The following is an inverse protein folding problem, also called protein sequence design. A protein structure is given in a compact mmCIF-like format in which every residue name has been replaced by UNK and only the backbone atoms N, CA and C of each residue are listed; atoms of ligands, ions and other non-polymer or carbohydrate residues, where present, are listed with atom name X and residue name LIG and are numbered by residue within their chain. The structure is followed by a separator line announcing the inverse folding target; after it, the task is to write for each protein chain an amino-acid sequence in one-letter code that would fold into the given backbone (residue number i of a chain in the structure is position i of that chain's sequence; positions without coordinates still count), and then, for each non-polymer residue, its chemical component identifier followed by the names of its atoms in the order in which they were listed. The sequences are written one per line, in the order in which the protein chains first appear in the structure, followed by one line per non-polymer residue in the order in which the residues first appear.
data_IF_079339568094
#
_entry.id   IF_079339568094
#
_cell.length_a   1.000
_cell.length_b   1.000
_cell.length_c   1.000
_cell.angle_alpha   90.00
_cell.angle_beta   90.00
_cell.angle_gamma   90.00
#
_symmetry.space_group_name_H-M   'P 1'
#
loop_
_entity.id
_entity.type
_entity.pdbx_description
1 polymer ?
#
# COMPACT_ATOMS: atom_id res chain seq x y z
N UNK A 1 -11.76 -9.02 25.38
CA UNK A 1 -10.46 -8.75 25.94
C UNK A 1 -9.67 -9.94 26.36
N UNK A 2 -8.53 -10.31 26.91
CA UNK A 2 -7.94 -11.02 27.74
C UNK A 2 -8.78 -11.93 29.10
N UNK A 3 -9.32 -10.52 29.51
CA UNK A 3 -10.08 -11.00 30.84
C UNK A 3 -11.62 -11.85 29.93
N UNK A 4 -12.38 -11.26 29.01
CA UNK A 4 -13.29 -12.01 28.28
C UNK A 4 -12.59 -13.08 28.36
N UNK A 5 -11.44 -13.84 27.60
CA UNK A 5 -11.29 -15.45 26.94
C UNK A 5 -11.07 -15.52 28.80
N UNK A 6 -10.52 -15.15 29.57
CA UNK A 6 -9.87 -16.19 30.62
C UNK A 6 -11.78 -16.51 31.45
N UNK A 7 -12.73 -15.32 30.90
CA UNK A 7 -13.99 -15.75 31.79
C UNK A 7 -14.62 -16.42 30.83
N UNK A 8 -14.57 -16.50 29.77
CA UNK A 8 -15.18 -17.29 28.71
C UNK A 8 -14.47 -19.00 28.84
N UNK A 9 -13.22 -19.42 28.77
CA UNK A 9 -12.53 -20.20 29.37
C UNK A 9 -13.38 -21.19 30.61
N UNK A 10 -13.34 -20.39 31.82
CA UNK A 10 -13.95 -20.91 32.83
C UNK A 10 -15.57 -20.97 32.73
N UNK A 11 -15.84 -20.40 32.00
CA UNK A 11 -17.41 -20.95 32.13
C UNK A 11 -17.68 -22.14 31.19
N UNK A 12 -16.98 -22.21 30.41
CA UNK A 12 -16.41 -23.53 28.97
C UNK A 12 -15.89 -24.20 28.90
N UNK A 13 -15.39 -25.13 29.92
CA UNK A 13 -14.85 -25.83 30.17
C UNK A 13 -14.40 -27.05 29.00
N UNK A 14 -15.29 -27.46 28.01
CA UNK A 14 -15.19 -28.42 26.93
C UNK A 14 -14.40 -27.43 26.29
N UNK A 15 -14.73 -26.31 26.05
CA UNK A 15 -14.00 -25.78 24.49
C UNK A 15 -12.76 -25.54 25.56
N UNK A 16 -12.42 -25.21 26.67
CA UNK A 16 -10.78 -24.41 27.04
C UNK A 16 -10.58 -26.46 26.83
N UNK A 17 -10.87 -27.54 27.02
CA UNK A 17 -10.48 -29.36 27.02
C UNK A 17 -10.40 -29.11 25.31
N UNK A 18 -10.77 -28.97 24.51
CA UNK A 18 -10.51 -28.70 22.82
C UNK A 18 -9.72 -27.94 22.33
N UNK A 19 -9.30 -26.88 23.42
CA UNK A 19 -7.92 -25.83 23.16
C UNK A 19 -6.87 -26.63 23.77
N UNK A 20 -6.51 -27.96 24.41
CA UNK A 20 -5.87 -28.49 24.70
C UNK A 20 -5.32 -27.94 26.50
N UNK A 21 -6.40 -26.92 27.22
CA UNK A 21 -5.94 -27.21 28.65
C UNK A 21 -6.30 -27.95 29.55
N UNK A 22 -5.31 -28.64 30.03
CA UNK A 22 -6.01 -29.26 31.41
C UNK A 22 -6.84 -29.09 32.02
N UNK A 23 -8.25 -29.50 32.12
CA UNK A 23 -9.16 -29.19 32.85
C UNK A 23 -9.44 -29.66 34.48
N UNK A 24 -8.46 -30.51 34.79
CA UNK A 24 -8.72 -31.01 36.10
C UNK A 24 -7.46 -29.38 36.42
N UNK A 25 -6.93 -28.77 36.08
CA UNK A 25 -6.10 -27.78 36.74
C UNK A 25 -6.94 -26.53 36.38
N UNK A 26 -6.41 -25.09 37.47
CA UNK A 26 -6.70 -24.16 37.55
C UNK A 26 -6.49 -23.55 35.57
N UNK A 27 -6.84 -23.05 35.33
CA UNK A 27 -6.72 -22.73 33.68
C UNK A 27 -5.65 -21.22 33.64
N UNK A 28 -5.41 -20.93 32.95
CA UNK A 28 -4.01 -19.94 32.46
C UNK A 28 -5.03 -18.77 33.20
N UNK A 29 -4.34 -17.49 34.21
CA UNK A 29 -5.06 -16.85 34.41
C UNK A 29 -4.85 -15.59 33.39
N UNK A 30 -5.43 -14.21 33.38
CA UNK A 30 -5.13 -12.70 32.74
C UNK A 30 -3.37 -13.10 32.45
N UNK A 31 -2.70 -13.01 33.32
CA UNK A 31 -1.19 -12.58 33.42
C UNK A 31 -0.12 -13.60 32.65
N UNK A 32 -1.13 -14.71 32.41
CA UNK A 32 -0.17 -15.74 31.71
C UNK A 32 -0.52 -15.31 30.22
N UNK A 33 -1.92 -15.28 29.63
CA UNK A 33 -2.53 -14.84 28.17
C UNK A 33 -1.32 -13.51 27.99
N UNK A 34 -1.31 -12.34 28.73
CA UNK A 34 -0.54 -11.22 28.61
C UNK A 34 0.71 -11.33 28.31
N UNK A 35 1.59 -12.08 29.42
CA UNK A 35 2.89 -12.61 29.00
C UNK A 35 3.11 -13.25 27.36
N UNK A 36 2.43 -13.92 27.37
CA UNK A 36 2.10 -14.98 25.87
C UNK A 36 2.18 -14.17 25.02
N UNK A 37 1.35 -13.14 24.58
CA UNK A 37 1.21 -12.21 23.78
C UNK A 37 2.22 -11.26 23.57
N UNK A 38 2.95 -10.85 24.47
CA UNK A 38 4.09 -9.67 24.77
C UNK A 38 5.50 -10.83 24.32
N UNK A 39 5.56 -11.91 24.53
CA UNK A 39 6.92 -12.43 24.87
C UNK A 39 7.03 -13.83 23.83
N UNK A 40 6.21 -14.47 23.57
CA UNK A 40 5.81 -15.59 21.88
C UNK A 40 6.37 -14.55 20.49
N UNK A 41 7.22 -15.98 20.02
CA UNK A 41 7.78 -15.53 18.63
C UNK A 41 6.98 -15.82 17.77
N UNK A 42 6.88 -14.84 17.39
CA UNK A 42 5.51 -14.43 15.93
C UNK A 42 6.08 -15.42 14.91
N UNK A 43 6.97 -15.97 14.44
CA UNK A 43 7.70 -16.67 13.38
C UNK A 43 6.95 -17.81 13.92
N UNK A 44 6.60 -18.67 14.94
CA UNK A 44 6.11 -19.58 14.56
C UNK A 44 4.18 -19.54 14.12
N UNK A 45 4.07 -18.58 14.89
CA UNK A 45 2.47 -18.43 14.45
C UNK A 45 2.15 -18.18 12.43
N UNK A 46 3.38 -17.08 12.18
CA UNK A 46 3.25 -17.23 10.61
C UNK A 46 3.59 -18.17 10.15
N UNK A 47 4.31 -18.97 10.44
CA UNK A 47 4.74 -20.77 9.81
C UNK A 47 3.57 -21.61 9.89
N UNK A 48 2.80 -21.47 11.18
CA UNK A 48 1.19 -21.92 11.32
C UNK A 48 0.19 -21.23 10.18
N UNK A 49 0.22 -19.92 9.77
CA UNK A 49 -0.86 -19.20 9.16
C UNK A 49 -0.01 -20.04 7.59
N UNK A 50 1.19 -19.64 6.98
CA UNK A 50 1.63 -20.31 5.77
C UNK A 50 1.34 -21.47 5.62
N UNK A 51 1.60 -22.55 6.64
CA UNK A 51 0.96 -23.86 6.48
C UNK A 51 -0.28 -24.11 6.17
N UNK A 52 -1.53 -23.27 6.68
CA UNK A 52 -2.80 -23.18 6.06
C UNK A 52 -2.96 -22.90 4.99
N UNK A 53 -2.16 -21.50 5.00
CA UNK A 53 -2.11 -21.33 3.00
C UNK A 53 -1.71 -22.01 2.39
N UNK A 54 -0.35 -22.44 2.67
CA UNK A 54 -0.18 -23.85 1.38
C UNK A 54 -1.31 -25.02 1.30
N UNK A 55 -2.34 -25.53 1.91
CA UNK A 55 -2.86 -26.25 2.74
C UNK A 55 -4.16 -25.51 1.21
N UNK A 56 -4.76 -24.68 1.76
CA UNK A 56 -5.69 -23.82 0.74
C UNK A 56 -5.08 -23.87 -0.63
N UNK A 57 -4.18 -23.51 -0.81
CA UNK A 57 -3.28 -23.57 -2.08
C UNK A 57 -3.97 -24.85 -2.79
N UNK A 58 -2.96 -26.22 -2.25
CA UNK A 58 -2.67 -27.66 -2.84
C UNK A 58 -4.28 -27.85 -3.07
N UNK A 59 -5.47 -27.53 -2.28
CA UNK A 59 -6.43 -27.48 -2.54
C UNK A 59 -7.27 -26.52 -3.74
N UNK A 60 -6.69 -26.03 -4.41
CA UNK A 60 -7.02 -25.10 -5.73
C UNK A 60 -8.39 -24.30 -4.37
N UNK A 61 -8.30 -23.51 -3.29
CA UNK A 61 -9.16 -22.41 -2.83
C UNK A 61 -8.51 -21.38 -2.99
N UNK A 62 -6.92 -21.65 -2.68
CA UNK A 62 -6.01 -20.13 -3.02
C UNK A 62 -5.12 -19.74 -3.97
N UNK A 63 -5.55 -18.84 -4.64
CA UNK A 63 -5.30 -18.76 -6.37
C UNK A 63 -4.05 -17.44 -6.11
N UNK A 64 -3.03 -17.65 -7.02
CA UNK A 64 -1.69 -16.77 -6.84
C UNK A 64 -2.50 -15.77 -8.14
N UNK A 65 -3.19 -16.11 -8.83
CA UNK A 65 -3.17 -15.39 -10.27
C UNK A 65 -3.52 -13.88 -9.80
N UNK A 66 -4.62 -13.52 -8.99
CA UNK A 66 -5.14 -11.94 -8.89
C UNK A 66 -4.72 -12.07 -7.02
N UNK A 67 -3.83 -11.31 -7.27
CA UNK A 67 -3.36 -10.55 -5.50
C UNK A 67 -3.30 -9.36 -5.18
N UNK A 68 -3.75 -9.26 -4.18
CA UNK A 68 -4.65 -7.53 -4.00
C UNK A 68 -3.49 -6.79 -2.56
N UNK A 69 -3.27 -6.08 -2.89
CA UNK A 69 -2.53 -5.18 -1.31
C UNK A 69 -2.97 -4.72 -0.94
N UNK A 70 -3.97 -4.09 0.55
CA UNK A 70 -4.23 -2.99 1.05
C UNK A 70 -3.79 -2.85 2.08
N UNK A 71 -3.73 -1.94 3.24
CA UNK A 71 -3.53 -1.70 4.65
C UNK A 71 -4.68 -1.05 5.31
N UNK A 72 -4.67 -1.66 6.60
CA UNK A 72 -5.73 -1.67 7.50
C UNK A 72 -4.97 -0.42 8.65
N UNK A 73 -5.62 0.60 9.58
CA UNK A 73 -5.01 1.25 10.57
C UNK A 73 -5.71 0.68 11.89
N UNK A 74 -4.99 0.20 12.33
CA UNK A 74 -4.84 -0.57 14.24
C UNK A 74 -5.02 0.83 15.04
N UNK A 75 -5.78 1.35 15.98
CA UNK A 75 -5.57 2.51 16.91
C UNK A 75 -4.94 1.76 18.16
N UNK A 76 -4.09 2.52 18.79
CA UNK A 76 -3.06 1.75 19.81
C UNK A 76 -3.82 2.21 21.17
N UNK A 77 -3.81 1.04 22.09
CA UNK A 77 -4.79 1.67 23.26
C UNK A 77 -3.99 2.91 24.27
N UNK A 78 -4.45 3.87 24.23
CA UNK A 78 -3.86 4.64 24.62
C UNK A 78 -4.63 6.27 24.62
N UNK A 79 -4.29 7.14 25.65
CA UNK A 79 -5.27 7.75 26.00
C UNK A 79 -5.49 9.31 24.91
N UNK A 80 -4.74 9.49 24.31
CA UNK A 80 -4.33 10.14 23.13
C UNK A 80 -4.73 9.85 21.73
N UNK A 81 -5.49 8.43 21.86
CA UNK A 81 -6.88 8.37 20.63
C UNK A 81 -8.51 7.91 21.39
N UNK A 82 -8.06 8.23 22.30
CA UNK A 82 -9.31 8.69 23.51
C UNK A 82 -10.13 10.09 23.21
N UNK A 83 -11.38 10.12 21.97
CA UNK A 83 -12.22 11.34 22.33
C UNK A 83 -12.50 12.07 23.16
N UNK A 84 -12.43 11.04 24.22
CA UNK A 84 -12.74 11.85 25.77
C UNK A 84 -11.87 12.27 26.31
N UNK A 85 -10.69 11.76 26.02
CA UNK A 85 -9.54 12.61 26.20
C UNK A 85 -9.20 14.01 27.06
N UNK A 86 -8.94 14.70 28.01
CA UNK A 86 -8.14 15.86 27.41
C UNK A 86 -7.23 16.67 27.41
N UNK A 87 -5.89 14.84 26.97
CA UNK A 87 -4.43 15.54 26.72
C UNK A 87 -4.90 16.33 25.58
N UNK A 88 -3.78 17.52 26.05
CA UNK A 88 -3.56 18.75 25.05
C UNK A 88 -2.87 18.54 23.50
N UNK A 89 -3.19 18.70 22.57
CA UNK A 89 -2.07 18.39 21.16
C UNK A 89 -1.71 16.94 21.52
N UNK A 90 -3.13 16.27 21.22
CA UNK A 90 -2.89 14.37 21.05
C UNK A 90 -2.31 14.14 20.20
N UNK A 91 -2.18 14.31 18.89
CA UNK A 91 -1.92 13.75 17.72
C UNK A 91 -0.30 14.93 17.25
N UNK A 92 0.53 15.23 18.21
CA UNK A 92 1.89 16.02 17.97
C UNK A 92 3.29 15.01 18.11
N UNK A 93 4.18 14.48 17.52
CA UNK A 93 4.71 13.76 17.45
C UNK A 93 5.89 13.90 18.66
N UNK A 94 5.99 14.74 19.36
CA UNK A 94 6.60 15.26 20.28
C UNK A 94 5.92 14.75 21.36
N UNK A 95 4.42 14.06 21.00
CA UNK A 95 3.47 14.09 22.60
C UNK A 95 3.44 12.62 22.03
N UNK A 96 4.45 11.49 22.38
CA UNK A 96 4.65 9.52 22.18
C UNK A 96 3.84 9.53 23.01
N UNK A 97 2.45 8.61 22.97
CA UNK A 97 1.99 7.64 24.30
C UNK A 97 2.98 6.89 25.10
N UNK A 98 3.16 7.63 26.82
CA UNK A 98 3.72 6.32 27.76
C UNK A 98 3.20 5.16 27.77
N UNK A 99 1.82 4.90 27.57
CA UNK A 99 1.35 3.72 27.76
C UNK A 99 1.58 2.50 26.48
N UNK A 100 1.74 3.06 25.58
CA UNK A 100 2.41 2.22 24.59
C UNK A 100 3.50 2.73 23.56
N UNK A 101 4.81 2.78 24.47
CA UNK A 101 5.96 3.28 23.62
C UNK A 101 5.84 3.06 22.26
N UNK A 102 5.75 1.89 21.72
CA UNK A 102 6.29 1.58 20.24
C UNK A 102 5.61 2.02 19.05
N UNK A 103 4.02 2.10 19.01
CA UNK A 103 3.27 3.20 18.62
C UNK A 103 4.12 3.79 17.79
N UNK A 104 3.41 4.56 16.95
CA UNK A 104 4.18 5.82 16.04
C UNK A 104 2.66 6.79 15.39
N UNK A 105 2.61 7.73 15.47
CA UNK A 105 2.09 8.52 14.61
C UNK A 105 1.41 8.28 13.11
N UNK A 106 0.41 7.88 12.80
CA UNK A 106 0.20 7.85 11.64
C UNK A 106 -1.18 8.51 11.21
N UNK A 107 -1.26 8.77 9.65
CA UNK A 107 -2.58 9.64 9.43
C UNK A 107 -3.58 8.81 8.56
N UNK A 108 -4.84 8.50 8.93
CA UNK A 108 -5.50 7.95 7.62
C UNK A 108 -6.32 9.28 7.10
N UNK A 109 -6.43 9.36 5.82
CA UNK A 109 -7.40 10.06 4.80
C UNK A 109 -8.84 8.84 4.30
N UNK A 110 -9.56 9.65 5.13
CA UNK A 110 -10.86 9.32 4.73
C UNK A 110 -11.61 10.45 3.87
N UNK A 111 -12.30 10.20 2.61
CA UNK A 111 -13.14 10.72 1.60
C UNK A 111 -14.69 10.55 2.06
N UNK A 112 -15.16 11.55 2.51
CA UNK A 112 -16.87 11.44 2.39
C UNK A 112 -17.22 11.65 0.68
N UNK A 113 -18.78 11.42 0.70
CA UNK A 113 -19.23 11.44 -0.55
C UNK A 113 -19.14 12.57 -1.33
N UNK A 114 -18.97 13.24 -0.90
CA UNK A 114 -18.99 14.90 -1.69
C UNK A 114 -17.20 15.72 -1.92
N UNK A 115 -16.22 14.32 -1.95
CA UNK A 115 -14.85 14.08 -2.56
C UNK A 115 -14.00 14.91 -1.60
N UNK A 116 -14.83 15.27 0.03
CA UNK A 116 -13.42 16.04 0.99
C UNK A 116 -13.02 14.96 1.59
N UNK A 117 -11.25 15.18 1.26
CA UNK A 117 -10.52 14.52 1.95
C UNK A 117 -10.47 15.03 3.92
N UNK A 118 -10.87 14.21 4.57
CA UNK A 118 -10.52 14.65 6.13
C UNK A 118 -9.04 13.51 6.54
N UNK A 119 -8.49 14.38 7.50
CA UNK A 119 -7.30 13.57 7.30
C UNK A 119 -7.39 13.33 9.06
N UNK A 120 -7.49 11.91 9.31
CA UNK A 120 -7.71 11.47 10.83
C UNK A 120 -6.08 10.69 11.04
N UNK A 121 -6.09 11.67 12.20
CA UNK A 121 -4.67 11.59 13.16
C UNK A 121 -4.77 10.14 13.71
N UNK A 122 -4.36 9.41 14.15
CA UNK A 122 -4.38 8.27 15.46
C UNK A 122 -2.33 7.89 16.14
N UNK A 123 -2.03 7.04 17.10
CA UNK A 123 -1.20 6.71 17.00
C UNK A 123 -1.66 4.93 17.14
N UNK A 124 -0.67 4.27 17.01
CA UNK A 124 -1.28 2.78 16.17
C UNK A 124 0.10 2.30 15.70
N UNK A 125 -0.90 1.48 14.50
CA UNK A 125 0.06 0.60 13.76
C UNK A 125 -0.77 0.21 12.45
N UNK A 126 -0.42 -0.34 11.44
CA UNK A 126 -0.91 -1.10 10.48
C UNK A 126 -0.42 -2.37 10.45
N UNK A 127 -2.12 -2.50 9.74
CA UNK A 127 -1.90 -4.34 9.51
C UNK A 127 -1.49 -4.09 8.06
N UNK A 128 -0.80 -4.96 7.02
CA UNK A 128 -0.80 -4.96 5.64
C UNK A 128 -1.25 -6.39 5.52
N UNK A 129 -1.99 -6.39 4.43
CA UNK A 129 -2.28 -7.74 4.16
C UNK A 129 -2.18 -8.23 2.42
N UNK A 130 -1.57 -9.06 1.92
CA UNK A 130 -1.80 -9.51 0.72
C UNK A 130 -2.76 -10.86 0.50
N UNK A 131 -4.18 -10.36 -0.26
CA UNK A 131 -4.89 -11.08 -0.11
C UNK A 131 -5.41 -11.93 -1.64
N UNK A 132 -5.49 -13.02 -1.71
CA UNK A 132 -5.91 -13.82 -3.16
C UNK A 132 -7.66 -12.93 -3.60
N UNK A 133 -7.42 -12.54 -4.45
CA UNK A 133 -8.30 -11.31 -4.66
C UNK A 133 -9.85 -12.20 -5.88
N UNK A 134 -9.86 -13.50 -5.75
CA UNK A 134 -10.69 -14.49 -5.87
C UNK A 134 -11.85 -15.16 -4.58
N UNK A 135 -10.48 -15.67 -4.22
CA UNK A 135 -11.29 -16.08 -2.61
C UNK A 135 -11.56 -15.02 -1.80
N UNK A 136 -10.96 -14.19 -1.39
CA UNK A 136 -11.35 -13.02 -0.52
C UNK A 136 -10.49 -13.47 0.54
N UNK A 137 -9.37 -14.60 0.33
CA UNK A 137 -8.50 -15.01 1.43
C UNK A 137 -7.40 -14.28 1.96
N UNK A 138 -6.59 -14.54 3.27
CA UNK A 138 -5.34 -13.59 3.35
C UNK A 138 -3.88 -14.48 2.80
N UNK A 139 -3.25 -14.12 2.20
CA UNK A 139 -2.57 -15.26 2.12
C UNK A 139 -1.19 -14.53 2.78
N UNK A 140 -0.84 -13.40 3.39
CA UNK A 140 0.61 -12.47 4.09
C UNK A 140 0.18 -11.64 4.71
N UNK A 141 0.51 -11.36 5.75
CA UNK A 141 0.46 -10.31 6.40
C UNK A 141 1.66 -9.86 7.32
N UNK A 142 1.85 -8.52 7.51
CA UNK A 142 3.16 -8.05 8.41
C UNK A 142 2.56 -6.44 8.98
N UNK A 143 2.70 -6.71 10.38
CA UNK A 143 2.17 -5.56 11.06
C UNK A 143 3.08 -4.80 11.69
N UNK A 144 3.29 -3.32 10.89
CA UNK A 144 3.89 -2.42 11.02
C UNK A 144 3.61 -1.36 11.96
N UNK A 145 4.89 0.00 12.60
CA UNK A 145 3.91 1.14 12.86
C UNK A 145 3.24 1.57 12.25
N UNK A 146 2.72 2.97 12.30
CA UNK A 146 1.72 3.14 11.88
C UNK A 146 2.15 4.78 11.05
N UNK A 147 3.44 5.05 11.29
CA UNK A 147 4.53 5.79 10.44
C UNK A 147 5.13 5.59 9.17
N UNK A 148 4.93 3.88 8.89
CA UNK A 148 5.79 2.89 8.16
C UNK A 148 4.56 3.48 6.50
N UNK A 149 5.32 3.87 5.73
CA UNK A 149 4.81 4.18 4.33
C UNK A 149 4.41 2.99 3.63
N UNK A 150 2.84 2.34 3.43
CA UNK A 150 2.48 1.10 2.56
C UNK A 150 2.98 0.80 1.85
N UNK A 151 3.85 1.77 0.57
CA UNK A 151 4.60 1.44 -0.80
C UNK A 151 6.04 0.64 0.29
N UNK A 152 6.59 1.18 0.85
CA UNK A 152 7.61 0.20 1.43
C UNK A 152 7.37 -0.67 2.15
N UNK A 153 6.58 -1.31 2.56
CA UNK A 153 6.05 -3.07 3.00
C UNK A 153 5.99 -3.81 1.22
N UNK A 154 5.41 -3.28 0.43
CA UNK A 154 4.92 -4.05 -0.49
C UNK A 154 6.07 -5.11 -1.05
N UNK A 155 7.01 -4.54 -1.26
CA UNK A 155 8.42 -5.31 -1.15
C UNK A 155 8.64 -6.34 -0.88
N UNK A 156 8.93 -6.23 0.30
CA UNK A 156 9.09 -7.22 1.30
C UNK A 156 8.03 -8.21 1.36
N UNK A 157 7.07 -7.94 1.28
CA UNK A 157 5.01 -8.73 1.42
C UNK A 157 5.36 -9.87 0.30
N UNK A 158 5.98 -9.42 -0.75
CA UNK A 158 5.63 -9.92 -2.01
C UNK A 158 6.96 -10.91 -2.32
N UNK A 159 7.93 -10.53 -1.62
CA UNK A 159 9.45 -11.34 -1.33
C UNK A 159 8.95 -12.64 -0.61
N UNK A 160 8.47 -12.43 0.66
CA UNK A 160 8.44 -13.53 1.41
C UNK A 160 7.55 -13.92 0.94
N UNK A 161 5.65 -13.94 0.22
CA UNK A 161 5.08 -14.81 -0.03
C UNK A 161 6.13 -15.33 -0.89
N UNK A 162 6.09 -14.91 -2.16
CA UNK A 162 7.40 -16.03 -3.22
C UNK A 162 8.14 -16.79 -3.16
N UNK A 163 8.54 -16.92 -1.14
CA UNK A 163 9.30 -18.02 -0.85
C UNK A 163 9.01 -18.71 -0.57
N UNK A 164 7.36 -19.06 -0.05
CA UNK A 164 6.72 -20.18 0.52
C UNK A 164 5.72 -20.48 -0.42
N UNK A 165 5.00 -19.73 -1.20
CA UNK A 165 3.90 -19.69 -2.19
C UNK A 165 3.89 -18.82 -3.37
N UNK A 166 4.67 -19.47 -4.54
CA UNK A 166 5.05 -18.47 -5.73
C UNK A 166 4.28 -17.95 -6.49
N UNK A 167 4.24 -16.79 -7.14
CA UNK A 167 3.23 -16.04 -7.48
C UNK A 167 3.92 -15.27 -8.68
N UNK A 168 4.20 -16.06 -9.36
CA UNK A 168 4.55 -16.20 -10.95
C UNK A 168 3.40 -15.93 -11.76
N UNK A 169 3.50 -15.41 -12.80
CA UNK A 169 2.68 -14.55 -13.92
C UNK A 169 1.22 -14.19 -12.84
N UNK A 170 1.33 -13.35 -11.87
CA UNK A 170 0.44 -12.77 -11.06
C UNK A 170 0.02 -11.37 -11.51
N UNK A 171 -1.15 -11.18 -11.10
CA UNK A 171 -2.00 -9.72 -11.86
C UNK A 171 -1.84 -8.81 -10.50
N UNK A 172 -0.93 -8.32 -9.73
CA UNK A 172 -0.61 -7.37 -8.68
C UNK A 172 -1.69 -5.67 -8.78
N UNK A 173 -2.85 -6.07 -7.88
CA UNK A 173 -3.63 -5.12 -7.21
C UNK A 173 -3.17 -3.75 -6.36
N UNK A 174 -3.16 -3.02 -6.40
CA UNK A 174 -3.02 -2.51 -5.37
C UNK A 174 -3.81 -0.93 -5.13
N UNK A 175 -3.98 0.04 -4.66
CA UNK A 175 -4.58 1.52 -4.83
C UNK A 175 -3.41 2.24 -5.10
N UNK A 176 -3.81 3.87 -5.53
CA UNK A 176 -2.83 4.79 -6.02
C UNK A 176 -1.48 4.77 -5.20
N UNK A 177 -1.91 4.85 -3.78
CA UNK A 177 -0.53 5.10 -2.91
C UNK A 177 0.28 4.28 -3.18
N UNK A 178 0.27 3.02 -3.95
CA UNK A 178 1.14 1.90 -4.26
C UNK A 178 1.94 2.13 -5.86
N UNK A 179 1.84 3.31 -6.48
CA UNK A 179 2.09 3.74 -7.70
C UNK A 179 3.18 4.30 -7.71
N UNK A 180 4.61 3.06 -7.43
CA UNK A 180 5.72 3.33 -7.39
C UNK A 180 6.77 2.29 -8.04
N UNK A 181 7.46 2.78 -8.99
CA UNK A 181 8.40 2.24 -9.47
C UNK A 181 8.87 1.00 -9.54
N UNK A 182 9.28 0.68 -8.56
CA UNK A 182 10.17 -0.32 -7.55
C UNK A 182 8.62 -1.51 -7.59
N UNK A 183 7.53 -1.37 -7.18
CA UNK A 183 6.65 -2.42 -7.12
C UNK A 183 6.53 -3.21 -8.70
N UNK A 184 6.55 -1.80 -9.89
CA UNK A 184 6.46 -2.66 -10.52
C UNK A 184 7.61 -3.43 -11.52
N UNK A 185 8.41 -2.75 -11.19
CA UNK A 185 9.86 -3.48 -11.73
C UNK A 185 10.32 -5.24 -10.96
N UNK A 186 9.95 -5.10 -9.00
CA UNK A 186 9.66 -6.55 -8.82
C UNK A 186 8.38 -7.24 -9.31
N UNK A 187 7.36 -7.20 -9.61
CA UNK A 187 6.05 -7.58 -9.81
C UNK A 187 6.76 -8.12 -11.48
N UNK A 188 7.02 -7.40 -12.73
CA UNK A 188 6.98 -7.55 -13.85
C UNK A 188 8.88 -8.57 -13.87
N UNK A 189 9.60 -8.04 -13.20
CA UNK A 189 10.69 -8.61 -13.95
C UNK A 189 11.33 -9.96 -12.78
N UNK A 190 10.92 -10.10 -11.70
CA UNK A 190 10.80 -11.16 -10.82
C UNK A 190 10.04 -12.48 -10.85
N UNK A 191 8.84 -11.93 -11.23
CA UNK A 191 7.29 -12.46 -11.19
C UNK A 191 6.72 -13.03 -12.03
N UNK A 192 7.11 -12.15 -13.10
CA UNK A 192 7.02 -12.53 -14.91
C UNK A 192 5.12 -11.58 -14.69
N UNK A 193 4.78 -10.96 -13.77
CA UNK A 193 3.81 -10.38 -13.41
C UNK A 193 3.14 -9.12 -14.15
N UNK A 194 2.27 -8.42 -14.18
CA UNK A 194 1.44 -7.73 -14.25
C UNK A 194 1.32 -6.71 -12.56
N UNK A 195 1.23 -5.77 -13.16
CA UNK A 195 -0.08 -4.61 -12.41
C UNK A 195 -0.38 -3.55 -12.36
N UNK A 196 -1.89 -4.10 -11.86
CA UNK A 196 -3.31 -2.59 -12.24
C UNK A 196 -3.46 -2.12 -11.07
N UNK A 197 -2.74 -0.82 -11.28
CA UNK A 197 -2.49 0.30 -10.11
C UNK A 197 -3.05 1.62 -10.74
N UNK A 198 -3.89 2.16 -9.96
CA UNK A 198 -4.18 3.63 -10.42
C UNK A 198 -3.37 4.64 -10.71
N UNK A 199 -2.94 5.27 -11.73
CA UNK A 199 -1.77 6.32 -11.95
C UNK A 199 -2.10 7.57 -10.33
N UNK A 200 -0.66 7.65 -9.49
CA UNK A 200 -0.94 8.65 -8.71
C UNK A 200 -0.30 10.03 -9.50
N UNK A 201 -1.25 10.23 -9.91
CA UNK A 201 -1.28 12.12 -10.87
C UNK A 201 0.19 13.00 -9.74
N UNK A 202 0.21 12.88 -8.61
CA UNK A 202 1.04 13.70 -7.82
C UNK A 202 2.36 13.64 -8.10
N UNK A 203 2.93 12.81 -8.59
CA UNK A 203 4.26 12.18 -9.52
C UNK A 203 4.66 12.18 -10.74
N UNK A 204 3.59 12.75 -11.59
CA UNK A 204 3.58 12.59 -13.41
C UNK A 204 2.90 14.27 -13.53
N UNK A 205 4.35 15.22 -13.70
CA UNK A 205 3.93 15.82 -14.69
C UNK A 205 4.06 15.34 -16.22
N UNK A 206 2.71 14.80 -16.46
CA UNK A 206 3.20 14.36 -17.82
C UNK A 206 2.43 15.65 -18.85
N UNK A 207 3.46 15.80 -19.36
CA UNK A 207 2.92 16.94 -20.39
C UNK A 207 1.58 16.09 -21.38
N UNK A 208 0.95 17.10 -21.70
CA UNK A 208 -0.34 16.89 -22.87
C UNK A 208 0.56 15.60 -24.03
N UNK A 209 0.14 14.62 -24.35
CA UNK A 209 0.60 14.20 -25.54
C UNK A 209 -0.23 13.99 -26.93
N UNK A 210 0.18 14.04 -27.74
CA UNK A 210 -0.91 13.88 -28.75
C UNK A 210 -1.07 11.94 -29.16
N UNK A 211 -1.52 11.44 -29.83
CA UNK A 211 -1.97 10.08 -30.35
C UNK A 211 -0.42 9.81 -30.45
N UNK A 212 0.50 10.59 -31.66
CA UNK A 212 2.15 9.99 -31.53
C UNK A 212 2.67 9.75 -30.75
N UNK A 213 2.64 10.17 -29.31
CA UNK A 213 3.39 10.19 -28.34
C UNK A 213 4.26 11.71 -28.35
N UNK A 214 3.46 12.59 -28.91
CA UNK A 214 4.77 13.71 -29.15
C UNK A 214 3.60 15.06 -27.90
N UNK A 215 4.83 15.67 -27.51
CA UNK A 215 4.00 16.83 -26.23
C UNK A 215 3.71 17.82 -27.59
N UNK A 216 2.67 18.51 -26.52
CA UNK A 216 2.05 19.73 -27.01
C UNK A 216 2.96 20.72 -26.16
N UNK A 217 3.39 21.73 -26.94
CA UNK A 217 3.84 22.96 -25.78
C UNK A 217 2.59 24.12 -25.29
N UNK A 218 2.89 25.26 -24.84
CA UNK A 218 1.91 25.90 -24.30
C UNK A 218 0.57 26.61 -25.13
N UNK A 219 1.21 26.76 -26.32
CA UNK A 219 0.49 27.38 -27.51
C UNK A 219 0.13 26.18 -28.17
N UNK A 220 -0.26 24.97 -27.86
CA UNK A 220 -0.88 24.18 -28.51
C UNK A 220 -0.08 23.54 -29.31
N UNK A 221 1.15 23.98 -29.71
CA UNK A 221 1.91 22.92 -30.90
C UNK A 221 2.45 21.93 -31.02
N UNK A 222 2.23 20.80 -31.61
CA UNK A 222 3.16 19.74 -31.30
C UNK A 222 4.19 19.82 -31.50
N UNK A 223 4.96 19.84 -30.63
CA UNK A 223 6.41 19.73 -30.57
C UNK A 223 6.95 18.39 -31.57
N UNK A 224 8.50 18.48 -31.81
CA UNK A 224 9.38 17.86 -32.81
C UNK A 224 10.61 16.95 -31.80
N UNK A 225 11.01 15.84 -31.84
CA UNK A 225 11.43 14.85 -31.50
C UNK A 225 13.36 15.68 -31.81
N UNK A 226 14.00 16.18 -30.66
CA UNK A 226 15.20 16.58 -30.77
C UNK A 226 16.40 15.97 -30.24
N UNK A 227 16.35 14.49 -30.59
CA UNK A 227 17.51 13.88 -29.57
C UNK A 227 17.09 13.15 -28.29
N UNK A 228 17.77 12.44 -28.10
CA UNK A 228 17.85 11.41 -26.73
C UNK A 228 18.86 11.76 -26.07
N UNK A 229 18.68 11.98 -24.77
CA UNK A 229 19.94 12.23 -23.78
C UNK A 229 19.71 11.24 -22.56
N UNK A 230 20.50 10.48 -22.04
CA UNK A 230 20.62 9.62 -21.29
C UNK A 230 21.40 9.88 -20.42
N UNK A 231 20.76 10.22 -19.17
CA UNK A 231 21.76 10.29 -17.54
C UNK A 231 21.98 8.75 -17.02
N UNK A 232 22.77 8.38 -15.94
CA UNK A 232 23.14 7.16 -15.49
C UNK A 232 21.70 6.16 -14.63
N UNK A 233 20.74 7.08 -14.63
CA UNK A 233 19.41 6.49 -14.48
C UNK A 233 17.99 6.28 -15.56
N UNK A 234 18.55 7.39 -16.14
CA UNK A 234 17.35 7.08 -17.00
C UNK A 234 17.46 7.86 -18.75
N UNK A 235 17.07 7.39 -19.36
CA UNK A 235 16.53 7.93 -20.69
C UNK A 235 15.54 9.04 -20.93
N UNK A 236 16.01 9.84 -21.57
CA UNK A 236 14.95 10.81 -22.06
C UNK A 236 15.03 11.20 -23.60
N UNK A 237 13.45 11.60 -23.71
CA UNK A 237 13.60 11.68 -25.19
C UNK A 237 13.57 13.81 -25.04
N UNK A 238 14.46 14.26 -25.78
CA UNK A 238 14.07 15.68 -25.70
C UNK A 238 13.44 15.96 -27.03
N UNK A 239 12.45 16.69 -27.05
CA UNK A 239 11.64 17.74 -27.77
C UNK A 239 11.78 19.26 -27.64
N UNK A 240 11.73 19.49 -28.83
CA UNK A 240 12.24 21.03 -29.30
C UNK A 240 10.37 21.58 -29.44
N UNK A 241 10.54 23.07 -29.94
CA UNK A 241 9.62 24.18 -30.27
C UNK A 241 9.47 23.84 -32.06
N UNK A 242 8.31 23.57 -32.47
CA UNK A 242 8.84 23.20 -33.92
C UNK A 242 8.76 24.68 -34.57
N UNK A 243 8.64 25.96 -33.96
CA UNK A 243 9.86 27.18 -34.85
C UNK A 243 11.07 27.38 -34.35
N UNK A 244 11.44 26.14 -33.94
CA UNK A 244 12.91 26.36 -33.54
C UNK A 244 13.94 26.78 -35.00
N UNK A 245 14.32 28.06 -34.83
CA UNK A 245 15.46 28.20 -35.95
C UNK A 245 14.30 28.38 -37.18
N UNK A 246 12.84 28.87 -36.89
CA UNK A 246 12.10 29.77 -38.20
C UNK A 246 12.74 31.29 -38.19
N UNK A 247 12.87 31.60 -39.25
CA UNK A 247 13.04 32.76 -39.92
C UNK A 247 11.67 34.01 -39.92
N UNK A 248 11.19 33.59 -40.08
CA UNK A 248 9.91 33.61 -39.83
C UNK A 248 8.70 33.55 -38.84
N UNK A 249 8.54 33.97 -37.94
CA UNK A 249 7.63 33.68 -37.39
C UNK A 249 7.22 34.64 -35.86
N UNK A 250 5.92 34.69 -35.78
CA UNK A 250 5.32 35.61 -34.27
C UNK A 250 5.60 34.30 -33.53
N UNK A 251 5.72 33.67 -32.73
CA UNK A 251 6.02 32.84 -31.66
C UNK A 251 4.13 33.27 -30.73
N UNK A 252 3.52 32.47 -31.13
CA UNK A 252 2.04 32.11 -30.21
C UNK A 252 2.07 32.31 -29.11
N UNK A 253 3.51 31.86 -28.20
CA UNK A 253 3.95 31.51 -26.99
C UNK A 253 4.61 32.66 -26.29
N UNK A 254 4.29 33.51 -25.24
CA UNK A 254 5.19 34.71 -24.78
C UNK A 254 6.33 33.73 -24.12
N UNK A 255 7.17 32.61 -24.08
CA UNK A 255 8.39 31.97 -23.87
C UNK A 255 8.98 33.15 -23.75
N UNK A 256 9.89 33.60 -22.53
CA UNK A 256 11.16 34.20 -22.58
C UNK A 256 12.20 33.85 -22.95
N UNK A 257 12.51 32.86 -23.38
CA UNK A 257 13.72 31.86 -24.09
C UNK A 257 13.22 31.85 -25.74
N UNK A 258 11.87 32.38 -25.99
CA UNK A 258 11.99 32.49 -27.95
C UNK A 258 13.13 33.48 -28.36
N UNK A 259 13.12 34.47 -28.08
CA UNK A 259 14.14 35.20 -28.20
C UNK A 259 15.12 35.56 -27.97
N UNK A 260 16.16 34.40 -27.57
CA UNK A 260 17.63 35.01 -27.27
C UNK A 260 18.50 34.84 -28.28
N UNK A 261 18.58 35.87 -29.15
CA UNK A 261 19.81 36.10 -29.76
C UNK A 261 19.46 36.28 -31.12
N UNK A 262 20.04 36.19 -32.11
CA UNK A 262 19.92 35.52 -33.74
C UNK A 262 19.10 34.28 -34.14
N UNK A 263 18.75 33.15 -33.44
CA UNK A 263 18.21 32.31 -33.71
C UNK A 263 17.19 31.78 -32.65
N UNK A 264 15.67 31.69 -32.80
CA UNK A 264 14.45 31.62 -31.92
C UNK A 264 14.91 29.54 -31.50
N UNK A 265 15.29 29.85 -30.16
CA UNK A 265 15.59 28.44 -29.37
C UNK A 265 13.90 27.97 -28.65
N UNK A 266 13.01 28.43 -28.72
CA UNK A 266 11.66 28.11 -28.07
C UNK A 266 11.86 27.66 -27.03
N UNK A 267 10.79 26.95 -26.41
CA UNK A 267 10.59 25.68 -25.58
C UNK A 267 11.77 24.18 -25.64
N UNK A 268 11.94 23.90 -24.61
CA UNK A 268 12.61 22.66 -24.60
C UNK A 268 11.58 21.89 -23.51
N UNK A 269 11.02 20.37 -23.94
CA UNK A 269 10.31 19.59 -23.09
C UNK A 269 11.65 18.02 -22.95
N UNK A 270 11.36 17.04 -22.01
CA UNK A 270 12.13 16.20 -21.81
C UNK A 270 11.27 15.51 -20.94
N UNK A 271 11.34 14.20 -22.57
CA UNK A 271 10.32 12.73 -21.55
C UNK A 271 10.89 12.34 -21.06
N UNK A 272 10.86 10.75 -20.14
CA UNK A 272 11.37 10.13 -20.00
C UNK A 272 11.16 8.86 -20.64
N UNK A 273 11.68 8.34 -21.69
CA UNK A 273 10.92 7.45 -22.35
C UNK A 273 10.71 6.28 -21.18
N UNK A 274 9.92 5.12 -21.76
CA UNK A 274 9.72 4.14 -21.16
C UNK A 274 10.39 2.64 -21.16
N UNK A 275 11.16 3.33 -20.65
CA UNK A 275 11.72 2.13 -19.32
C UNK A 275 10.78 2.10 -17.84
N UNK A 276 9.84 2.79 -17.76
CA UNK A 276 8.60 2.98 -16.96
C UNK A 276 7.66 2.39 -17.06
N UNK A 277 7.29 0.51 -16.65
CA UNK A 277 6.32 0.40 -16.61
C UNK A 277 5.06 0.60 -16.02
N UNK A 278 5.30 1.76 -15.31
CA UNK A 278 3.90 2.69 -14.68
C UNK A 278 2.80 3.22 -16.03
N UNK A 279 3.97 3.86 -16.81
CA UNK A 279 3.44 4.72 -17.99
C UNK A 279 3.00 3.95 -19.04
N UNK A 280 3.20 2.97 -19.34
CA UNK A 280 3.24 2.08 -20.12
C UNK A 280 1.42 1.37 -20.28
N UNK A 281 0.69 0.89 -19.18
CA UNK A 281 -0.15 0.65 -18.51
C UNK A 281 -1.16 1.38 -19.24
N UNK A 282 -2.24 0.91 -19.67
CA UNK A 282 -3.87 1.44 -20.27
C UNK A 282 -5.08 1.55 -19.06
N UNK A 283 -4.69 2.46 -18.58
CA UNK A 283 -5.77 2.73 -17.83
C UNK A 283 -6.87 2.83 -17.35
N UNK A 284 -7.45 3.00 -19.07
CA UNK A 284 -8.63 3.67 -19.11
C UNK A 284 -9.45 2.21 -20.32
N UNK A 285 -8.39 1.43 -20.49
CA UNK A 285 -8.98 0.02 -21.16
C UNK A 285 -9.89 -0.47 -20.11
N UNK A 286 -10.93 -1.47 -20.58
CA UNK A 286 -11.99 -2.38 -20.11
C UNK A 286 -11.09 -3.24 -19.81
N UNK A 287 -10.01 -3.75 -19.87
CA UNK A 287 -9.58 -4.91 -19.30
C UNK A 287 -9.31 -4.04 -17.51
N UNK A 288 -8.64 -2.75 -17.66
CA UNK A 288 -7.63 -2.20 -16.23
C UNK A 288 -8.99 -2.71 -15.35
N UNK A 289 -9.83 -1.60 -15.99
CA UNK A 289 -11.80 -1.31 -15.19
C UNK A 289 -12.07 -2.65 -14.31
N UNK A 290 -12.19 -3.75 -15.19
CA UNK A 290 -12.57 -5.16 -14.86
C UNK A 290 -11.88 -5.56 -13.98
N UNK A 291 -10.34 -5.84 -14.39
CA UNK A 291 -9.47 -6.40 -13.36
C UNK A 291 -9.45 -5.56 -11.91
N UNK A 292 -9.32 -4.60 -12.01
CA UNK A 292 -9.18 -3.41 -10.97
C UNK A 292 -10.22 -3.81 -9.97
N UNK A 293 -11.26 -3.80 -10.56
CA UNK A 293 -12.84 -4.37 -9.33
C UNK A 293 -12.33 -5.04 -8.39
N UNK A 294 -11.13 -6.49 -8.93
CA UNK A 294 -11.19 -7.03 -8.01
C UNK A 294 -10.28 -7.01 -6.53
N UNK A 295 -10.12 -5.78 -6.74
CA UNK A 295 -9.61 -4.93 -5.37
C UNK A 295 -10.35 -5.43 -4.40
N UNK A 296 -11.52 -4.87 -4.83
CA UNK A 296 -12.99 -4.92 -3.80
C UNK A 296 -12.65 -5.99 -2.81
N UNK A 297 -12.10 -7.34 -2.76
CA UNK A 297 -11.74 -8.39 -1.70
C UNK A 297 -10.54 -8.05 -0.98
N UNK A 298 -9.92 -7.03 -0.98
CA UNK A 298 -8.97 -6.82 -0.04
C UNK A 298 -9.93 -5.25 0.61
N UNK A 299 -10.79 -4.91 0.54
CA UNK A 299 -11.65 -3.83 1.08
C UNK A 299 -12.51 -4.48 1.54
N UNK A 300 -13.17 -6.00 1.24
CA UNK A 300 -13.95 -6.80 2.41
C UNK A 300 -13.72 -7.42 3.29
N UNK A 301 -11.81 -8.23 3.05
CA UNK A 301 -11.23 -8.64 4.15
C UNK A 301 -10.75 -7.56 5.07
N UNK A 302 -10.41 -6.03 5.01
CA UNK A 302 -10.15 -5.03 6.05
C UNK A 302 -11.68 -5.13 6.91
N UNK A 303 -13.21 -5.55 5.93
CA UNK A 303 -14.45 -4.75 7.05
C UNK A 303 -14.27 -6.04 7.93
N UNK A 304 -13.94 -6.98 7.02
CA UNK A 304 -14.28 -8.24 8.30
C UNK A 304 -13.22 -8.27 9.22
N UNK A 305 -11.86 -7.64 9.02
CA UNK A 305 -10.44 -7.64 10.38
C UNK A 305 -11.52 -6.49 11.20
N UNK A 306 -11.93 -4.94 10.65
CA UNK A 306 -12.73 -4.53 11.57
C UNK A 306 -13.62 -5.20 12.46
N UNK A 307 -14.60 -5.88 11.76
CA UNK A 307 -15.26 -6.42 12.53
C UNK A 307 -15.28 -7.19 13.93
N UNK A 308 -14.52 -7.99 13.75
CA UNK A 308 -13.59 -8.52 14.75
C UNK A 308 -13.30 -8.09 15.99
N UNK A 309 -13.10 -6.40 15.64
CA UNK A 309 -12.52 -5.15 16.66
C UNK A 309 -11.32 -5.41 16.89
N UNK A 310 -10.28 -6.03 15.57
CA UNK A 310 -9.08 -5.71 15.61
C UNK A 310 -8.53 -4.19 15.03
N UNK A 311 -9.29 -3.50 14.70
CA UNK A 311 -8.56 -2.06 14.03
C UNK A 311 -8.75 -1.04 15.42
N UNK A 312 -9.22 -1.77 16.83
CA UNK A 312 -8.79 -1.48 18.52
C UNK A 312 -8.47 -2.34 19.23
N UNK A 313 -7.20 -2.74 18.94
CA UNK A 313 -7.02 -3.84 20.37
C UNK A 313 -6.85 -3.19 21.59
N UNK A 314 -7.42 -3.87 22.54
CA UNK A 314 -6.24 -3.71 23.70
C UNK A 314 -5.41 -4.00 24.73
N UNK A 315 -4.45 -4.45 23.68
CA UNK A 315 -3.01 -5.28 24.18
C UNK A 315 -2.44 -3.82 23.43
N UNK A 316 -1.53 -3.94 24.20
CA UNK A 316 -0.17 -2.44 24.26
C UNK A 316 1.30 -3.40 23.72
N UNK A 317 2.01 -2.28 22.88
CA UNK A 317 3.11 -3.01 22.11
C UNK A 317 3.22 -3.66 20.92
N UNK A 318 4.17 -3.43 20.15
CA UNK A 318 4.00 -4.41 18.53
C UNK A 318 3.92 -5.39 18.88
N UNK A 319 4.61 -6.64 19.63
CA UNK A 319 5.02 -7.75 19.74
C UNK A 319 3.42 -8.36 20.12
N UNK A 320 2.62 -7.78 20.64
CA UNK A 320 1.55 -8.08 21.12
C UNK A 320 0.32 -7.81 19.93
N UNK A 321 0.61 -6.79 19.74
CA UNK A 321 -0.21 -6.91 18.56
C UNK A 321 -0.13 -7.36 17.47
N UNK A 322 1.20 -7.98 16.82
CA UNK A 322 1.53 -8.31 15.86
C UNK A 322 0.96 -9.95 16.09
N UNK A 323 1.07 -10.56 17.51
CA UNK A 323 0.33 -11.87 17.81
C UNK A 323 -1.25 -11.96 17.78
N UNK A 324 -1.93 -11.18 17.46
CA UNK A 324 -3.08 -10.91 17.42
C UNK A 324 -3.42 -10.90 16.15
N UNK A 325 -3.06 -10.38 14.75
CA UNK A 325 -2.84 -10.10 14.29
C UNK A 325 -3.20 -11.56 13.04
#
# INVERSE_FOLDING_TARGET
MISDLVDYLANNLLIAHYCGFDISRPLPSYWTFDRFLKNFDNDFLSDIMKSQVLLLAEKGIVDTSFIGLDSTPISANTSQNNPKSFVSKKFKPDNQPSADTDCKLGVHTASNQANEKKYEFYWGYKNHVLVDCISGLPIYEITTTAAVADSSVTLDILADTHSFLPITECTFLADKGYDVKNIYNQVSHLYNGECIIPLNKRNTQNPKLLPQGNPICEAGLAMWKDGKFSDRRRTRQKFCCPLKNSKSGICPCHHKNFYNGKKHRGCTKYITLPDDLRLSIDRDSQYFKSTYSLRTECERYNSRFKNTGQERMWVRNQASVTNLN
#
